data_IF_119566557133
#
_entry.id   IF_119566557133
#
_cell.length_a   1.000
_cell.length_b   1.000
_cell.length_c   1.000
_cell.angle_alpha   90.00
_cell.angle_beta   90.00
_cell.angle_gamma   90.00
#
_symmetry.space_group_name_H-M   'P 1'
#
loop_
_entity.id
_entity.type
_entity.pdbx_description
1 polymer ?
#
# COMPACT_ATOMS: atom_id res chain seq x y z
N UNK A 1 -10.27 -23.30 2.58
CA UNK A 1 -8.92 -23.01 2.26
C UNK A 1 -8.57 -21.80 3.76
N UNK A 2 -7.93 -22.15 5.03
CA UNK A 2 -8.05 -20.72 5.55
C UNK A 2 -7.08 -19.74 5.07
N UNK A 3 -8.47 -18.59 4.81
CA UNK A 3 -7.89 -17.32 4.77
C UNK A 3 -6.80 -16.60 5.64
N UNK A 4 -5.38 -16.78 5.35
CA UNK A 4 -4.69 -15.98 6.17
C UNK A 4 -5.01 -14.29 5.69
N UNK A 5 -5.24 -14.04 6.81
CA UNK A 5 -5.55 -12.56 7.01
C UNK A 5 -4.68 -11.86 8.55
N UNK A 6 -4.65 -10.40 7.98
CA UNK A 6 -3.85 -9.79 9.45
C UNK A 6 -4.93 -9.12 9.56
N UNK A 7 -5.06 -9.09 10.96
CA UNK A 7 -6.70 -8.65 11.58
C UNK A 7 -6.74 -6.89 12.04
N UNK A 8 -7.92 -6.49 11.72
CA UNK A 8 -8.00 -5.18 12.04
C UNK A 8 -7.42 -4.45 13.49
N UNK A 9 -7.41 -4.78 14.75
CA UNK A 9 -6.45 -4.93 15.62
C UNK A 9 -4.87 -4.94 15.59
N UNK A 10 -4.51 -5.76 14.52
CA UNK A 10 -3.03 -6.04 14.37
C UNK A 10 -2.77 -4.45 13.64
N UNK A 11 -3.36 -4.10 12.41
CA UNK A 11 -3.15 -2.68 11.95
C UNK A 11 -3.38 -1.64 12.37
N UNK A 12 -4.64 -1.43 14.08
CA UNK A 12 -4.33 -0.35 14.92
C UNK A 12 -2.87 -0.26 15.76
N UNK A 13 -2.77 -1.39 15.92
CA UNK A 13 -1.27 -1.32 16.79
C UNK A 13 -0.14 -1.52 16.11
N UNK A 14 -0.37 -1.17 14.49
CA UNK A 14 1.09 -1.26 13.76
C UNK A 14 0.66 0.74 14.09
N UNK A 15 -0.56 1.24 13.72
CA UNK A 15 -0.78 2.86 13.45
C UNK A 15 -0.33 3.60 14.75
N UNK A 16 -0.59 2.92 16.16
CA UNK A 16 -0.28 3.20 17.32
C UNK A 16 1.16 2.93 17.58
N UNK A 17 1.98 2.34 16.94
CA UNK A 17 3.26 2.16 16.93
C UNK A 17 3.96 3.40 16.10
N UNK A 18 2.97 3.46 14.91
CA UNK A 18 4.00 4.91 14.08
C UNK A 18 3.23 5.56 14.58
N UNK A 19 2.41 6.01 14.78
CA UNK A 19 1.60 7.44 15.48
C UNK A 19 2.91 7.58 17.16
N UNK A 20 3.25 6.60 17.89
CA UNK A 20 4.05 6.92 19.06
C UNK A 20 5.48 7.42 18.86
N UNK A 21 6.36 6.77 17.51
CA UNK A 21 7.48 7.46 16.87
C UNK A 21 7.64 8.84 16.59
N UNK A 22 6.21 9.10 15.86
CA UNK A 22 6.02 10.81 15.23
C UNK A 22 6.07 11.89 16.83
N UNK A 23 6.53 11.34 17.39
CA UNK A 23 6.63 12.10 19.16
C UNK A 23 5.88 13.62 18.95
N UNK A 24 4.52 13.56 18.47
CA UNK A 24 3.64 14.64 18.37
C UNK A 24 3.43 15.18 16.98
N UNK A 25 4.73 15.10 16.63
CA UNK A 25 4.28 15.77 14.79
C UNK A 25 3.48 14.86 14.35
N UNK A 26 2.62 15.31 13.37
CA UNK A 26 2.07 14.88 12.70
C UNK A 26 2.69 13.94 11.32
N UNK A 27 1.81 13.27 10.79
CA UNK A 27 2.35 12.06 9.51
C UNK A 27 1.02 11.75 8.53
N UNK A 28 1.67 11.69 7.49
CA UNK A 28 0.15 11.59 6.70
C UNK A 28 0.59 10.65 5.35
N UNK A 29 -0.26 9.79 5.22
CA UNK A 29 0.84 8.63 4.08
C UNK A 29 -0.56 8.74 3.28
N UNK A 30 0.15 8.67 2.09
CA UNK A 30 -0.90 8.22 0.30
C UNK A 30 -0.91 6.88 0.17
N UNK A 31 -2.04 6.92 -0.62
CA UNK A 31 -2.22 5.30 -1.02
C UNK A 31 -1.86 5.04 -2.61
N UNK A 32 -1.58 6.95 -3.00
CA UNK A 32 -1.82 6.54 -4.51
C UNK A 32 -2.81 7.20 -5.28
N UNK A 33 -2.39 7.03 -6.44
CA UNK A 33 -3.70 7.60 -7.24
C UNK A 33 -3.62 5.97 -7.83
N UNK A 34 -4.36 5.38 -8.63
CA UNK A 34 -4.90 4.14 -9.66
C UNK A 34 -3.64 4.48 -11.10
N UNK A 35 -3.57 3.72 -11.79
CA UNK A 35 -2.75 3.54 -13.19
C UNK A 35 -3.56 3.92 -14.30
N UNK A 36 -4.39 3.94 -14.51
CA UNK A 36 -5.78 3.92 -15.95
C UNK A 36 -6.49 2.97 -15.53
N UNK A 37 -6.46 2.56 -17.35
CA UNK A 37 -7.37 1.13 -17.48
C UNK A 37 -5.94 0.18 -17.51
N UNK A 38 -4.82 0.60 -17.52
CA UNK A 38 -4.19 -0.43 -18.57
C UNK A 38 -3.01 -0.94 -16.81
N UNK A 39 -3.13 -0.49 -15.87
CA UNK A 39 -2.71 -0.74 -14.39
C UNK A 39 -3.51 -1.26 -13.24
N UNK A 40 -3.63 -2.18 -12.61
CA UNK A 40 -4.25 -2.41 -11.51
C UNK A 40 -3.58 -1.81 -10.24
N UNK A 41 -4.48 -1.07 -9.89
CA UNK A 41 -4.16 -0.23 -8.45
C UNK A 41 -3.53 -1.08 -7.12
N UNK A 42 -2.43 -0.28 -6.96
CA UNK A 42 -1.64 -0.97 -5.83
C UNK A 42 -1.57 0.02 -5.16
N UNK A 43 -1.62 0.01 -3.91
CA UNK A 43 -1.60 0.85 -3.26
C UNK A 43 0.03 1.36 -2.37
N UNK A 44 0.62 2.44 -2.11
CA UNK A 44 1.53 2.66 -1.56
C UNK A 44 2.12 1.67 -0.38
N UNK A 45 3.18 0.82 -0.17
CA UNK A 45 3.13 -0.11 0.71
C UNK A 45 3.28 0.14 2.25
N UNK A 46 3.33 1.52 2.45
CA UNK A 46 3.62 2.03 3.71
C UNK A 46 1.81 2.52 4.41
N UNK A 47 1.19 2.52 3.43
CA UNK A 47 -0.10 2.94 3.68
C UNK A 47 -0.99 1.39 3.34
N UNK A 48 -0.60 0.31 2.91
CA UNK A 48 -0.91 -1.30 2.73
C UNK A 48 -0.57 -1.35 4.47
N UNK A 49 0.81 -1.53 4.78
CA UNK A 49 0.82 -1.76 5.81
C UNK A 49 0.62 -1.81 7.23
N UNK A 50 -0.17 0.09 6.80
CA UNK A 50 -0.33 0.50 8.46
C UNK A 50 -2.54 0.53 7.80
N UNK A 51 -2.60 0.13 7.18
CA UNK A 51 -4.28 0.47 6.57
C UNK A 51 -5.02 -1.04 6.76
N UNK A 52 -3.84 -2.01 5.84
CA UNK A 52 -4.62 -3.57 5.13
C UNK A 52 -5.38 -3.17 3.64
N UNK A 53 -5.81 -1.63 3.27
CA UNK A 53 -6.47 -1.11 2.29
C UNK A 53 -5.82 -1.20 1.27
N UNK A 54 -5.91 -2.11 -0.09
CA UNK A 54 -5.80 -2.74 -1.31
C UNK A 54 -6.60 -1.84 -2.08
N UNK A 55 -7.69 -1.66 -2.05
CA UNK A 55 -8.90 -1.05 -3.14
C UNK A 55 -9.46 0.30 -3.19
N UNK A 56 -8.74 0.87 -2.69
CA UNK A 56 -9.28 2.72 -2.72
C UNK A 56 -7.89 3.64 -2.72
N UNK A 57 -8.17 3.90 -4.42
CA UNK A 57 -6.89 4.33 -5.28
C UNK A 57 -7.43 6.24 -4.79
N UNK A 58 -6.05 6.93 -4.30
CA UNK A 58 -6.41 8.60 -3.76
C UNK A 58 -6.73 8.17 -2.13
N UNK A 59 -6.71 7.08 -1.62
CA UNK A 59 -6.38 7.49 0.02
C UNK A 59 -5.32 7.51 0.45
N UNK A 60 -5.72 8.22 1.94
CA UNK A 60 -5.06 9.26 2.77
C UNK A 60 -5.05 8.49 4.11
N UNK A 61 -3.80 8.41 5.02
CA UNK A 61 -3.89 7.95 6.59
C UNK A 61 -3.11 9.58 7.30
N UNK A 62 -4.11 9.76 7.78
CA UNK A 62 -3.23 10.90 8.44
C UNK A 62 -3.13 10.59 9.92
N UNK A 63 -2.53 10.85 10.76
CA UNK A 63 -1.58 10.62 12.05
C UNK A 63 -1.27 11.76 12.82
N UNK A 64 -2.58 11.80 13.65
CA UNK A 64 -2.26 13.02 14.60
C UNK A 64 -2.04 12.65 16.38
N UNK A 65 -0.84 12.44 16.70
CA UNK A 65 -0.42 12.11 18.04
C UNK A 65 -1.21 13.28 18.82
N UNK A 66 -1.16 14.13 19.24
CA UNK A 66 -1.81 15.92 19.56
C UNK A 66 -3.55 15.80 19.58
N UNK A 67 -4.15 14.78 18.70
CA UNK A 67 -5.38 15.36 18.74
C UNK A 67 -5.88 14.68 20.27
N UNK A 68 -6.91 15.99 20.88
CA UNK A 68 -7.43 15.53 22.28
C UNK A 68 -8.31 14.26 22.66
N UNK A 69 -9.36 14.12 20.80
CA UNK A 69 -9.96 13.11 20.82
C UNK A 69 -9.64 11.87 20.27
N UNK A 70 -9.76 10.85 20.94
CA UNK A 70 -8.85 9.34 20.79
C UNK A 70 -9.08 9.14 19.57
N UNK A 71 -10.53 9.18 19.00
CA UNK A 71 -10.78 8.56 17.63
C UNK A 71 -10.42 9.72 16.66
N UNK A 72 -9.58 10.98 16.86
CA UNK A 72 -8.65 11.89 15.44
C UNK A 72 -7.70 11.61 15.60
N UNK A 73 -7.16 10.53 16.40
CA UNK A 73 -5.44 10.42 16.36
C UNK A 73 -5.26 10.25 14.74
N UNK A 74 -6.21 9.61 14.48
CA UNK A 74 -5.87 8.38 13.43
C UNK A 74 -7.27 8.44 12.49
N UNK A 75 -7.12 8.88 11.31
CA UNK A 75 -8.34 10.04 10.16
C UNK A 75 -7.83 8.88 8.94
N UNK A 76 -8.88 8.29 8.53
CA UNK A 76 -9.08 7.80 7.05
C UNK A 76 -9.58 8.87 6.01
N UNK A 77 -8.70 9.06 5.00
CA UNK A 77 -9.74 9.94 3.78
C UNK A 77 -10.03 8.88 2.61
N UNK A 78 -11.24 9.02 2.36
CA UNK A 78 -11.37 8.59 1.03
C UNK A 78 -11.67 9.17 -0.28
N UNK A 79 -11.47 8.70 -1.43
CA UNK A 79 -11.96 9.43 -2.28
C UNK A 79 -13.32 10.13 -2.31
N UNK A 80 -13.71 11.09 -2.72
CA UNK A 80 -15.54 11.73 -2.60
C UNK A 80 -16.22 10.40 -3.76
N UNK A 81 -17.89 10.39 -3.24
CA UNK A 81 -18.41 9.79 -4.29
C UNK A 81 -18.81 11.21 -5.55
N UNK A 82 -18.17 10.51 -6.44
CA UNK A 82 -18.48 11.20 -7.33
C UNK A 82 -19.13 9.94 -8.78
N UNK A 83 -20.86 10.29 -8.37
CA UNK A 83 -21.16 9.17 -9.82
C UNK A 83 -21.17 8.94 -11.34
N UNK A 84 -20.63 9.54 -12.13
CA UNK A 84 -19.65 9.64 -13.26
C UNK A 84 -19.18 8.90 -13.36
N UNK A 85 -17.85 8.60 -11.97
CA UNK A 85 -16.39 8.22 -12.05
C UNK A 85 -16.89 6.36 -11.23
N UNK A 86 -17.93 6.62 -10.43
CA UNK A 86 -18.52 5.52 -9.97
C UNK A 86 -19.07 4.52 -10.78
N UNK A 87 -19.57 4.91 -11.86
CA UNK A 87 -20.34 3.96 -13.44
C UNK A 87 -19.34 3.49 -14.07
N UNK A 88 -17.78 3.83 -13.74
CA UNK A 88 -16.62 3.03 -14.54
C UNK A 88 -16.40 1.94 -13.18
N UNK A 89 -15.84 2.72 -12.31
CA UNK A 89 -14.72 2.30 -11.36
C UNK A 89 -15.45 1.26 -10.17
N UNK A 90 -16.71 1.48 -10.04
CA UNK A 90 -17.74 0.50 -9.00
C UNK A 90 -18.33 1.65 -8.25
N UNK A 91 -18.83 1.21 -7.23
CA UNK A 91 -19.63 2.17 -6.17
C UNK A 91 -18.33 2.21 -4.98
N UNK A 92 -18.79 3.37 -4.21
CA UNK A 92 -17.64 3.76 -3.24
C UNK A 92 -18.66 4.14 -2.07
N UNK A 93 -18.45 3.29 -0.92
CA UNK A 93 -19.58 2.91 0.06
C UNK A 93 -19.46 4.22 0.87
N UNK A 94 -20.77 4.42 1.46
CA UNK A 94 -21.07 5.60 2.04
C UNK A 94 -20.64 5.45 3.69
N UNK A 95 -19.79 6.46 3.65
CA UNK A 95 -19.89 6.51 5.59
C UNK A 95 -20.33 6.12 6.55
N UNK A 96 -20.66 5.15 6.99
CA UNK A 96 -21.73 4.61 7.97
C UNK A 96 -20.29 3.26 8.94
N UNK A 97 -21.45 2.83 9.95
CA UNK A 97 -20.83 2.12 10.70
C UNK A 97 -20.25 0.95 10.44
N UNK A 98 -20.32 0.72 8.99
CA UNK A 98 -20.17 -1.09 8.25
C UNK A 98 -18.82 -0.32 7.59
N UNK A 99 -19.12 0.72 7.10
CA UNK A 99 -17.78 1.11 6.54
C UNK A 99 -16.73 1.17 7.44
N UNK A 100 -16.82 2.26 8.74
CA UNK A 100 -15.72 2.26 9.66
C UNK A 100 -15.26 0.69 10.13
N UNK A 101 -16.19 -0.09 10.27
CA UNK A 101 -15.80 -1.44 11.21
C UNK A 101 -15.05 -2.08 9.80
N UNK A 102 -15.58 -2.37 8.29
CA UNK A 102 -14.79 -3.08 7.32
C UNK A 102 -12.88 -2.27 7.35
N UNK A 103 -13.20 -0.92 7.85
CA UNK A 103 -11.52 -0.26 7.79
C UNK A 103 -10.84 -0.28 9.01
N UNK A 104 -11.64 -0.65 9.92
CA UNK A 104 -11.07 -0.56 11.79
C UNK A 104 -10.51 1.13 11.91
N UNK A 105 -11.13 1.70 11.39
CA UNK A 105 -11.27 3.49 11.80
C UNK A 105 -12.53 4.06 12.77
N UNK A 106 -12.57 4.61 13.53
CA UNK A 106 -13.32 5.30 14.05
C UNK A 106 -13.52 6.74 13.37
N UNK A 107 -12.48 7.17 12.74
CA UNK A 107 -12.66 8.65 11.95
C UNK A 107 -12.43 8.42 10.47
N UNK A 108 -13.59 8.53 9.80
CA UNK A 108 -13.37 8.67 8.40
C UNK A 108 -13.62 10.03 7.42
N UNK A 109 -13.26 10.72 6.72
CA UNK A 109 -13.40 11.53 5.83
C UNK A 109 -13.31 11.46 4.71
N UNK A 110 -13.89 12.32 3.93
CA UNK A 110 -13.38 12.75 2.35
C UNK A 110 -12.67 13.67 1.95
N UNK A 111 -11.84 13.24 0.75
CA UNK A 111 -10.55 14.00 0.53
C UNK A 111 -10.87 15.28 0.31
N UNK A 112 -12.21 16.19 0.02
CA UNK A 112 -12.65 17.63 0.35
C UNK A 112 -12.38 18.12 1.41
N UNK A 113 -12.71 17.59 2.83
CA UNK A 113 -12.15 17.83 3.43
C UNK A 113 -10.90 17.88 4.21
N UNK A 114 -9.64 16.84 3.85
CA UNK A 114 -8.31 16.82 3.91
C UNK A 114 -7.34 18.58 4.27
N UNK A 115 -7.55 19.36 2.89
CA UNK A 115 -6.76 20.41 3.17
C UNK A 115 -7.26 21.02 4.60
N UNK A 116 -8.14 21.24 4.50
CA UNK A 116 -8.76 22.34 5.76
C UNK A 116 -8.31 21.50 7.22
N UNK A 117 -8.34 20.07 7.29
CA UNK A 117 -8.48 19.21 8.33
C UNK A 117 -6.47 19.46 8.54
N UNK A 118 -5.98 18.73 7.32
CA UNK A 118 -4.65 18.82 7.71
C UNK A 118 -3.85 20.01 7.91
N UNK A 119 -4.43 21.54 7.71
CA UNK A 119 -4.01 22.55 8.11
C UNK A 119 -4.53 23.29 9.30
N UNK A 120 -5.61 22.59 10.04
CA UNK A 120 -5.72 22.75 11.28
C UNK A 120 -4.82 21.78 12.34
N UNK A 121 -4.50 20.65 11.64
CA UNK A 121 -3.94 20.13 12.69
C UNK A 121 -2.38 20.07 12.66
N UNK A 122 -1.79 21.00 11.69
CA UNK A 122 -0.45 21.22 11.45
C UNK A 122 -0.63 22.70 12.18
N UNK A 123 -1.14 23.67 12.24
CA UNK A 123 -1.25 24.37 12.75
C UNK A 123 -1.06 24.37 14.18
N UNK A 124 -1.52 23.35 14.86
CA UNK A 124 -2.08 22.96 16.20
C UNK A 124 -0.53 22.68 16.83
N UNK A 125 0.29 21.15 16.39
CA UNK A 125 1.37 20.48 16.14
C UNK A 125 2.39 20.81 16.09
N UNK A 126 2.34 22.20 14.82
CA UNK A 126 3.61 23.08 14.47
C UNK A 126 4.61 21.86 14.32
N UNK A 127 4.84 20.90 14.16
CA UNK A 127 5.47 20.35 13.15
C UNK A 127 4.89 18.89 12.57
N UNK A 128 5.53 18.42 11.75
CA UNK A 128 5.26 17.04 11.00
C UNK A 128 6.30 16.59 10.65
N UNK A 129 6.64 15.18 10.24
CA UNK A 129 7.30 14.07 10.07
C UNK A 129 7.19 13.41 8.84
N UNK A 130 7.81 13.87 7.58
CA UNK A 130 7.73 13.09 6.70
C UNK A 130 7.70 11.12 6.53
N UNK A 131 7.12 10.45 5.93
CA UNK A 131 7.07 8.72 6.51
C UNK A 131 6.97 8.50 5.17
N UNK A 132 7.06 8.97 4.01
CA UNK A 132 7.13 8.36 2.83
C UNK A 132 8.91 8.44 2.50
N UNK A 133 9.35 7.66 1.33
CA UNK A 133 11.08 7.40 1.45
C UNK A 133 11.15 8.76 0.52
N UNK A 134 12.33 9.20 1.20
CA UNK A 134 13.04 9.96 0.73
C UNK A 134 13.69 10.04 -0.65
N UNK A 135 13.84 10.61 -1.83
CA UNK A 135 14.25 10.17 -3.22
C UNK A 135 15.18 11.07 -3.48
N UNK A 136 16.03 10.58 -4.66
CA UNK A 136 16.96 11.23 -5.02
C UNK A 136 16.72 12.64 -5.74
N UNK A 137 17.41 13.43 -5.97
CA UNK A 137 17.06 14.58 -6.74
C UNK A 137 17.02 14.80 -8.14
N UNK A 138 16.56 13.24 -8.38
CA UNK A 138 15.88 13.75 -9.91
C UNK A 138 14.51 12.47 -9.91
N UNK A 139 13.88 12.13 -9.30
CA UNK A 139 13.10 12.18 -8.29
C UNK A 139 11.70 12.95 -8.07
N UNK A 140 10.57 12.61 -8.52
CA UNK A 140 9.66 13.14 -7.87
C UNK A 140 9.29 13.27 -5.94
N UNK A 141 9.15 14.86 -5.84
CA UNK A 141 8.99 14.85 -4.23
C UNK A 141 7.69 13.86 -3.89
N UNK A 142 8.42 13.20 -2.51
CA UNK A 142 7.43 12.74 -2.24
C UNK A 142 5.86 13.62 -1.69
N UNK A 143 4.97 12.80 -1.66
CA UNK A 143 3.33 13.43 -1.66
C UNK A 143 3.19 14.02 -0.18
N UNK A 144 4.43 13.74 0.81
CA UNK A 144 3.44 13.83 1.98
C UNK A 144 4.89 15.55 2.38
N UNK A 145 6.09 14.94 1.90
CA UNK A 145 7.00 16.35 1.97
C UNK A 145 6.32 17.68 1.09
N UNK A 146 5.67 17.22 -0.17
CA UNK A 146 4.79 18.07 -1.15
C UNK A 146 3.94 19.31 -0.22
N UNK A 147 2.88 18.52 0.47
CA UNK A 147 1.57 19.03 1.11
C UNK A 147 2.17 19.87 2.09
N UNK A 148 3.32 19.30 2.79
CA UNK A 148 3.90 19.55 4.36
C UNK A 148 4.81 21.08 3.79
N UNK A 149 5.63 21.16 2.74
CA UNK A 149 5.99 22.86 1.97
C UNK A 149 5.02 23.69 1.92
N UNK A 150 3.71 22.79 1.21
CA UNK A 150 3.14 24.07 0.87
C UNK A 150 2.34 25.08 2.42
N UNK A 151 2.30 23.92 3.36
CA UNK A 151 1.72 24.44 4.70
C UNK A 151 2.52 25.11 5.74
N UNK A 152 3.94 25.30 5.25
CA UNK A 152 5.39 25.59 5.69
C UNK A 152 5.12 26.68 5.23
N UNK A 153 5.00 27.43 4.41
CA UNK A 153 4.41 28.81 3.94
C UNK A 153 3.50 29.68 4.11
N UNK A 154 2.61 28.76 5.11
CA UNK A 154 1.50 29.57 5.29
C UNK A 154 1.44 29.27 7.23
N UNK A 155 1.90 28.62 7.52
CA UNK A 155 2.24 28.53 9.01
C UNK A 155 3.12 28.82 9.62
N UNK A 156 3.20 30.36 10.37
CA UNK A 156 4.74 30.43 11.25
C UNK A 156 4.97 29.36 12.27
N UNK A 157 6.72 28.98 11.98
CA UNK A 157 7.18 28.05 13.27
C UNK A 157 6.56 26.68 12.76
N UNK A 158 6.27 26.32 11.28
CA UNK A 158 6.02 24.78 11.02
C UNK A 158 7.35 24.31 10.74
N UNK A 159 7.74 23.35 11.39
CA UNK A 159 8.95 22.28 11.12
C UNK A 159 8.36 20.87 10.46
N UNK A 160 9.27 20.73 9.67
CA UNK A 160 9.14 19.97 8.80
C UNK A 160 10.53 18.52 9.25
N UNK A 161 10.49 17.34 9.62
CA UNK A 161 11.25 16.37 10.04
C UNK A 161 11.24 15.15 9.09
N UNK A 162 12.31 14.49 9.21
CA UNK A 162 12.50 12.87 8.63
C UNK A 162 11.86 12.38 9.58
N UNK A 163 11.18 11.59 9.06
CA UNK A 163 10.18 10.17 9.62
C UNK A 163 10.51 9.19 8.68
N UNK A 164 10.93 9.13 7.64
CA UNK A 164 11.16 8.07 6.37
C UNK A 164 11.84 6.83 6.80
N UNK A 165 12.02 6.30 8.14
CA UNK A 165 13.21 5.02 8.82
C UNK A 165 11.25 4.97 9.94
N UNK A 166 10.63 5.69 9.89
CA UNK A 166 9.54 4.84 11.15
C UNK A 166 8.85 3.32 10.69
N UNK A 167 8.40 3.84 9.54
CA UNK A 167 7.45 2.70 9.03
C UNK A 167 8.86 1.55 8.38
N UNK A 168 9.65 1.88 7.48
CA UNK A 168 10.82 0.40 7.50
C UNK A 168 11.25 -0.07 8.78
N UNK A 169 11.34 0.37 9.79
CA UNK A 169 11.82 -0.26 11.36
C UNK A 169 10.48 -1.05 11.57
N UNK A 170 9.40 -0.65 11.53
CA UNK A 170 8.50 -1.52 12.39
C UNK A 170 7.87 -2.53 11.26
N UNK A 171 8.78 -2.54 9.86
CA UNK A 171 8.01 -3.50 8.94
C UNK A 171 9.47 -4.45 9.05
N UNK A 172 10.44 -4.17 9.32
CA UNK A 172 11.51 -4.62 9.52
C UNK A 172 11.25 -6.88 10.26
N UNK A 173 10.81 -6.51 11.47
CA UNK A 173 10.55 -7.41 12.02
C UNK A 173 9.07 -7.86 11.82
N UNK A 174 8.88 -8.90 11.53
CA UNK A 174 8.00 -9.52 10.70
C UNK A 174 6.83 -10.42 11.51
N UNK A 175 5.87 -9.70 11.75
CA UNK A 175 4.60 -10.57 13.13
C UNK A 175 4.45 -11.72 12.55
N UNK A 176 3.53 -12.41 13.53
CA UNK A 176 2.83 -14.02 13.53
C UNK A 176 2.22 -14.23 12.21
N UNK A 177 1.30 -13.15 12.06
CA UNK A 177 0.06 -12.96 10.84
C UNK A 177 1.23 -12.42 9.28
N UNK A 178 2.59 -11.81 9.32
CA UNK A 178 3.26 -11.51 8.37
C UNK A 178 3.78 -12.96 7.97
N UNK A 179 4.64 -13.74 8.66
CA UNK A 179 5.05 -14.74 8.64
C UNK A 179 3.68 -15.95 8.48
N UNK A 180 2.93 -16.11 8.92
CA UNK A 180 1.73 -17.04 8.26
C UNK A 180 1.16 -16.58 6.63
N UNK A 181 1.52 -15.01 5.99
CA UNK A 181 1.02 -14.78 5.14
C UNK A 181 2.05 -15.02 3.91
N UNK A 182 3.46 -15.16 4.44
CA UNK A 182 4.98 -15.34 3.78
C UNK A 182 5.10 -16.56 3.43
N UNK A 183 4.46 -17.50 4.50
CA UNK A 183 4.53 -18.85 4.64
C UNK A 183 3.45 -19.75 3.28
N UNK A 184 2.44 -18.99 3.16
CA UNK A 184 1.14 -19.02 2.45
C UNK A 184 1.31 -18.79 0.91
N UNK A 185 2.18 -17.95 0.61
CA UNK A 185 2.81 -17.11 -0.49
C UNK A 185 3.97 -18.28 -1.22
N UNK A 186 4.86 -18.44 0.27
CA UNK A 186 6.07 -19.96 -0.55
C UNK A 186 5.19 -20.96 -1.02
N UNK A 187 3.88 -21.27 -0.15
CA UNK A 187 3.05 -22.83 -0.86
C UNK A 187 2.21 -22.27 -2.06
N UNK A 188 1.91 -21.52 -2.32
CA UNK A 188 1.19 -20.86 -3.66
C UNK A 188 2.65 -20.86 -4.69
N UNK A 189 3.45 -20.44 -4.51
CA UNK A 189 4.71 -20.47 -5.39
C UNK A 189 5.36 -21.99 -5.88
N UNK A 190 5.09 -22.62 -4.83
CA UNK A 190 5.36 -24.01 -5.06
C UNK A 190 4.56 -25.09 -5.97
N UNK A 191 3.35 -24.29 -6.09
CA UNK A 191 2.00 -24.68 -6.74
C UNK A 191 2.41 -24.61 -8.43
N UNK A 192 3.02 -23.25 -8.30
CA UNK A 192 3.01 -23.26 -9.83
C UNK A 192 4.49 -23.89 -10.27
N UNK A 193 5.16 -24.08 -9.31
CA UNK A 193 6.73 -24.76 -9.80
C UNK A 193 5.75 -26.30 -10.38
N UNK A 194 5.14 -26.94 -9.50
CA UNK A 194 4.10 -28.22 -9.70
C UNK A 194 3.54 -28.22 -11.00
N UNK A 195 2.93 -26.99 -11.73
CA UNK A 195 2.48 -26.64 -12.68
C UNK A 195 3.02 -26.71 -13.94
N UNK A 196 4.11 -25.89 -13.69
CA UNK A 196 5.62 -25.85 -14.84
C UNK A 196 5.68 -27.66 -14.61
N UNK A 197 6.30 -28.11 -14.06
CA UNK A 197 6.76 -28.96 -13.80
C UNK A 197 6.06 -30.56 -14.63
N UNK A 198 4.57 -30.29 -15.11
CA UNK A 198 3.86 -31.36 -15.09
C UNK A 198 3.48 -30.97 -16.85
N UNK A 199 4.32 -29.88 -16.96
CA UNK A 199 4.36 -29.65 -19.07
C UNK A 199 5.53 -29.17 -19.38
N UNK A 200 6.14 -29.62 -18.74
CA UNK A 200 7.85 -29.27 -19.22
C UNK A 200 8.18 -30.35 -19.45
N UNK A 201 8.85 -30.26 -20.89
CA UNK A 201 8.98 -31.00 -22.24
C UNK A 201 9.91 -30.26 -23.13
N UNK A 202 11.23 -31.03 -23.97
CA UNK A 202 11.65 -30.58 -25.23
C UNK A 202 10.74 -29.34 -26.37
N UNK A 203 10.75 -28.79 -26.78
CA UNK A 203 10.03 -27.66 -27.90
C UNK A 203 8.99 -27.11 -27.17
N UNK A 204 8.79 -26.51 -25.93
CA UNK A 204 7.71 -25.84 -25.13
C UNK A 204 8.52 -24.26 -24.91
N UNK A 205 7.77 -23.26 -25.22
CA UNK A 205 7.41 -22.12 -25.21
C UNK A 205 8.15 -21.56 -23.50
N UNK A 206 8.85 -20.79 -23.77
CA UNK A 206 9.06 -19.66 -22.35
C UNK A 206 7.69 -19.35 -22.05
N UNK A 207 7.22 -18.46 -23.24
CA UNK A 207 5.77 -18.26 -22.85
C UNK A 207 4.76 -19.08 -22.05
N UNK A 208 5.03 -20.73 -23.00
CA UNK A 208 3.96 -21.79 -22.02
C UNK A 208 4.29 -21.78 -20.64
N UNK A 209 5.27 -21.63 -20.28
CA UNK A 209 6.08 -22.65 -18.88
C UNK A 209 5.61 -20.98 -18.27
N UNK A 210 5.60 -19.42 -18.76
CA UNK A 210 4.84 -18.72 -17.88
C UNK A 210 3.56 -19.12 -17.25
N UNK A 211 3.06 -18.86 -18.51
CA UNK A 211 1.16 -19.37 -18.18
C UNK A 211 1.18 -20.01 -17.21
N UNK A 212 1.88 -21.37 -16.96
CA UNK A 212 1.92 -23.00 -16.55
C UNK A 212 1.62 -21.58 -14.92
N UNK A 213 2.76 -21.42 -14.91
CA UNK A 213 3.28 -20.73 -13.65
C UNK A 213 2.49 -19.81 -12.95
N UNK A 214 1.85 -18.50 -13.44
CA UNK A 214 0.92 -17.89 -13.08
C UNK A 214 -0.33 -18.41 -12.94
N UNK A 215 -0.96 -19.28 -13.75
CA UNK A 215 -2.13 -20.25 -14.08
C UNK A 215 -2.05 -20.94 -12.32
N UNK A 216 -1.29 -21.33 -12.27
CA UNK A 216 -0.72 -22.09 -10.89
C UNK A 216 -1.14 -21.36 -9.64
N UNK A 217 -0.58 -20.14 -9.89
CA UNK A 217 -0.36 -19.18 -8.71
C UNK A 217 -1.60 -18.49 -8.50
N UNK A 218 -2.66 -18.06 -9.55
CA UNK A 218 -4.24 -17.90 -9.19
C UNK A 218 -5.06 -18.81 -9.13
N UNK A 219 -4.99 -19.83 -9.43
CA UNK A 219 -5.78 -21.06 -8.94
C UNK A 219 -5.60 -21.47 -7.75
N UNK A 220 -4.58 -20.76 -6.78
CA UNK A 220 -4.23 -21.32 -5.46
C UNK A 220 -4.67 -20.38 -4.22
N UNK A 221 -4.97 -19.22 -5.24
CA UNK A 221 -5.69 -17.78 -4.42
C UNK A 221 -4.74 -16.60 -4.52
N UNK A 222 -3.96 -16.58 -5.37
CA UNK A 222 -2.30 -15.54 -5.51
C UNK A 222 -3.06 -15.16 -6.80
N UNK A 223 -3.26 -13.58 -6.64
CA UNK A 223 -3.62 -12.41 -7.97
C UNK A 223 -2.81 -12.34 -9.15
N UNK A 224 -1.84 -12.98 -8.79
CA UNK A 224 -0.69 -12.96 -9.88
C UNK A 224 0.73 -12.93 -9.04
N UNK A 225 2.00 -12.43 -10.19
CA UNK A 225 3.18 -12.75 -9.86
C UNK A 225 2.90 -10.84 -8.90
N UNK A 226 4.19 -10.61 -8.37
CA UNK A 226 4.48 -9.27 -7.77
C UNK A 226 5.06 -8.65 -8.92
N UNK A 227 6.08 -9.08 -9.42
CA UNK A 227 7.04 -8.67 -10.64
C UNK A 227 6.69 -9.14 -11.94
N UNK A 228 6.74 -8.91 -13.28
CA UNK A 228 6.76 -10.00 -14.55
C UNK A 228 7.13 -10.81 -14.31
N UNK A 229 6.93 -11.73 -14.68
CA UNK A 229 7.54 -13.08 -14.94
C UNK A 229 8.93 -13.29 -15.73
N UNK A 230 10.03 -14.02 -15.11
CA UNK A 230 11.01 -13.81 -15.87
C UNK A 230 11.34 -15.58 -16.30
N UNK A 231 11.05 -16.05 -17.56
CA UNK A 231 11.45 -17.72 -18.00
C UNK A 231 12.46 -17.54 -19.35
N UNK A 232 13.89 -18.06 -18.87
CA UNK A 232 14.97 -18.48 -19.69
C UNK A 232 14.87 -19.48 -20.02
N UNK A 233 15.00 -19.77 -21.41
CA UNK A 233 15.88 -21.03 -21.80
C UNK A 233 17.42 -20.94 -22.61
N UNK A 234 17.63 -21.86 -23.00
CA UNK A 234 19.59 -21.48 -23.39
C UNK A 234 19.80 -20.47 -22.99
N UNK A 235 20.56 -19.60 -23.90
CA UNK A 235 21.71 -18.33 -23.66
C UNK A 235 20.71 -17.26 -22.98
N UNK A 236 19.14 -17.35 -22.69
CA UNK A 236 18.04 -16.72 -22.02
C UNK A 236 17.99 -16.61 -20.81
N UNK A 237 18.81 -17.90 -20.70
CA UNK A 237 18.83 -18.19 -18.99
C UNK A 237 20.01 -17.62 -18.26
N UNK A 238 21.05 -16.87 -18.81
CA UNK A 238 22.01 -16.13 -18.55
C UNK A 238 21.29 -14.84 -18.06
N UNK A 239 20.23 -14.20 -18.53
CA UNK A 239 19.92 -12.67 -18.71
C UNK A 239 19.28 -12.74 -17.50
N UNK A 240 19.80 -11.51 -16.32
CA UNK A 240 18.81 -12.09 -15.10
C UNK A 240 17.49 -10.91 -15.09
N UNK A 241 17.18 -10.66 -16.19
CA UNK A 241 16.37 -9.63 -15.87
C UNK A 241 15.64 -9.84 -17.21
N UNK A 242 15.67 -10.79 -17.72
CA UNK A 242 15.13 -11.28 -19.38
C UNK A 242 13.57 -11.65 -19.35
N UNK A 243 12.66 -10.37 -19.97
CA UNK A 243 11.08 -10.53 -20.03
C UNK A 243 10.91 -10.88 -21.15
N UNK A 244 11.02 -11.13 -22.27
CA UNK A 244 10.74 -11.55 -23.33
C UNK A 244 9.40 -12.58 -24.24
N UNK A 245 10.21 -13.50 -22.64
CA UNK A 245 9.70 -15.21 -22.79
C UNK A 245 8.89 -15.55 -23.84
N UNK A 246 9.76 -15.42 -25.33
CA UNK A 246 9.36 -15.97 -26.35
C UNK A 246 10.02 -16.68 -27.17
N UNK A 247 11.34 -17.39 -26.51
CA UNK A 247 11.89 -18.61 -27.16
C UNK A 247 11.78 -19.53 -26.48
N UNK A 248 11.51 -20.60 -27.74
CA UNK A 248 11.48 -22.23 -27.44
C UNK A 248 12.75 -23.10 -26.67
#
# INVERSE_FOLDING_TARGET
MNNVAISADEFAQRRARASADLDGATGVIFAGSGGGLEEEFRPHLHFEYLTGIIDEPGAMLVLDPTATRKTHKEILILSPHLPEVERWDGWRGIIDSSLRSKFGFKTIMRTNHFASTLAQICARSKKAKCLHTLSDHESAVGPDLEVFQKLQQRIPGFEILDGSLIIPRLRAVKSDSELAMIRRSAEITGEGFRAILSILRPGISEFDVQEAAEHGYRSHGSRGPFYGTIVGSGFNATILHYRANDQI
#
